data_IF_273816843186
#
_entry.id   IF_273816843186
#
_cell.length_a   1.000
_cell.length_b   1.000
_cell.length_c   1.000
_cell.angle_alpha   90.00
_cell.angle_beta   90.00
_cell.angle_gamma   90.00
#
_symmetry.space_group_name_H-M   'P 1'
#
loop_
_entity.id
_entity.type
_entity.pdbx_description
1 polymer ?
#
# COMPACT_ATOMS: atom_id res chain seq x y z
N UNK A 1 -6.39 3.50 27.67
CA UNK A 1 -5.74 3.43 26.65
C UNK A 1 -5.69 2.01 26.25
N UNK A 2 -6.22 1.62 24.96
CA UNK A 2 -5.96 0.36 24.53
C UNK A 2 -4.77 -0.72 24.89
N UNK A 3 -4.87 -2.24 25.29
CA UNK A 3 -4.28 -3.49 25.29
C UNK A 3 -3.26 -3.31 24.27
N UNK A 4 -1.96 -3.63 23.96
CA UNK A 4 -1.27 -4.61 23.14
C UNK A 4 -1.97 -5.68 22.65
N UNK A 5 -2.49 -6.43 23.63
CA UNK A 5 -3.76 -7.87 23.09
C UNK A 5 -5.05 -7.26 22.20
N UNK A 6 -5.78 -5.67 22.83
CA UNK A 6 -6.97 -5.32 22.51
C UNK A 6 -6.58 -4.62 21.04
N UNK A 7 -5.78 -4.30 20.98
CA UNK A 7 -4.97 -3.63 19.09
C UNK A 7 -4.71 -4.89 18.73
N UNK A 8 -4.02 -5.59 18.88
CA UNK A 8 -3.75 -7.58 17.65
C UNK A 8 -4.86 -7.30 17.39
N UNK A 9 -6.40 -7.87 18.00
CA UNK A 9 -7.61 -8.45 17.77
C UNK A 9 -8.11 -7.37 16.79
N UNK A 10 -7.90 -6.26 17.02
CA UNK A 10 -8.62 -4.85 15.79
C UNK A 10 -7.73 -4.96 14.73
N UNK A 11 -6.46 -5.03 14.87
CA UNK A 11 -5.82 -5.30 13.41
C UNK A 11 -6.09 -6.61 12.67
N UNK A 12 -6.14 -7.55 13.12
CA UNK A 12 -6.58 -8.75 12.80
C UNK A 12 -7.98 -8.62 12.46
N UNK A 13 -9.44 -8.21 13.02
CA UNK A 13 -10.39 -8.06 12.47
C UNK A 13 -10.38 -7.29 11.13
N UNK A 14 -9.53 -6.13 11.10
CA UNK A 14 -8.84 -5.22 9.98
C UNK A 14 -8.63 -6.10 8.94
N UNK A 15 -7.79 -6.45 9.16
CA UNK A 15 -7.03 -7.55 8.40
C UNK A 15 -8.38 -8.83 7.43
N UNK A 16 -9.26 -9.12 8.27
CA UNK A 16 -10.26 -10.33 7.43
C UNK A 16 -11.94 -8.71 6.99
N UNK A 17 -11.62 -7.76 7.14
CA UNK A 17 -12.41 -7.28 6.53
C UNK A 17 -11.91 -6.25 5.29
N UNK A 18 -10.41 -6.78 5.24
CA UNK A 18 -9.80 -6.36 3.90
C UNK A 18 -9.66 -7.82 2.59
N UNK A 19 -10.21 -7.87 2.18
CA UNK A 19 -9.98 -8.92 1.17
C UNK A 19 -8.35 -8.45 0.65
N UNK A 20 -8.04 -9.70 0.35
CA UNK A 20 -6.54 -9.33 -0.87
C UNK A 20 -7.31 -9.49 -1.99
N UNK A 21 -6.76 -8.28 -3.48
CA UNK A 21 -7.02 -8.20 -4.52
C UNK A 21 -5.83 -8.74 -5.43
N UNK A 22 -6.21 -10.00 -5.95
CA UNK A 22 -5.04 -11.07 -6.62
C UNK A 22 -4.85 -9.93 -8.12
N UNK A 23 -5.68 -8.68 -8.27
CA UNK A 23 -5.76 -7.96 -9.79
C UNK A 23 -4.34 -6.65 -9.17
N UNK A 24 -3.91 -6.97 -8.01
CA UNK A 24 -2.71 -5.66 -7.60
C UNK A 24 -1.57 -6.71 -6.84
N UNK A 25 -1.67 -8.15 -7.33
CA UNK A 25 -0.39 -8.72 -5.97
C UNK A 25 1.21 -7.80 -6.28
N UNK A 26 1.80 -7.32 -5.25
CA UNK A 26 2.95 -6.70 -4.92
C UNK A 26 2.39 -5.17 -4.24
N UNK A 27 1.30 -4.39 -4.49
CA UNK A 27 0.95 -3.71 -4.22
C UNK A 27 -0.52 -3.19 -3.44
N UNK A 28 -1.43 -4.78 -3.33
CA UNK A 28 -2.12 -5.03 -2.83
C UNK A 28 -2.25 -4.55 -0.73
N UNK A 29 -3.36 -3.44 -0.71
CA UNK A 29 -3.33 -3.36 1.02
C UNK A 29 -3.79 -4.33 1.32
N UNK A 30 -4.04 -5.21 1.09
CA UNK A 30 -4.87 -6.29 2.05
C UNK A 30 -3.72 -7.39 2.40
N UNK A 31 -2.45 -7.87 1.66
CA UNK A 31 -1.17 -8.23 1.50
C UNK A 31 -0.03 -7.59 2.33
N UNK A 32 -0.30 -6.27 2.19
CA UNK A 32 0.34 -4.93 3.16
C UNK A 32 0.27 -5.17 3.76
N UNK A 33 -0.95 -4.85 4.82
CA UNK A 33 -1.76 -5.06 6.21
C UNK A 33 -1.55 -6.42 6.68
N UNK A 34 -1.34 -7.65 6.38
CA UNK A 34 -1.07 -8.87 6.59
C UNK A 34 0.35 -8.97 6.97
N UNK A 35 1.53 -8.94 6.46
CA UNK A 35 2.77 -8.25 6.02
C UNK A 35 2.99 -7.57 7.82
N UNK A 36 2.61 -6.06 7.45
CA UNK A 36 2.49 -5.25 8.74
C UNK A 36 2.01 -5.89 10.25
N UNK A 37 0.69 -6.68 10.20
CA UNK A 37 0.41 -7.50 11.37
C UNK A 37 1.46 -8.23 11.81
N UNK A 38 2.07 -9.43 10.88
CA UNK A 38 3.54 -10.28 11.33
C UNK A 38 4.91 -9.40 12.19
N UNK A 39 4.69 -8.24 11.42
CA UNK A 39 5.91 -7.81 11.37
C UNK A 39 5.73 -7.02 13.26
N UNK A 40 5.06 -6.15 13.18
CA UNK A 40 4.66 -5.29 14.43
C UNK A 40 3.62 -6.11 15.64
N UNK A 41 3.33 -7.36 15.11
CA UNK A 41 2.55 -8.29 16.33
C UNK A 41 3.44 -9.97 16.01
N UNK A 42 4.62 -9.93 16.05
CA UNK A 42 5.27 -11.56 15.89
C UNK A 42 5.12 -12.27 17.00
N UNK A 43 4.57 -12.20 17.93
CA UNK A 43 3.74 -13.18 18.84
C UNK A 43 2.35 -12.81 19.12
N UNK A 44 1.70 -12.47 18.02
CA UNK A 44 0.21 -12.15 18.35
C UNK A 44 -0.10 -11.19 19.58
N UNK A 45 -0.84 -11.64 20.16
CA UNK A 45 -1.53 -10.90 21.51
C UNK A 45 -0.52 -10.56 22.59
N UNK A 46 0.31 -11.26 22.48
CA UNK A 46 1.64 -11.33 23.59
C UNK A 46 2.59 -10.19 23.17
N UNK A 47 2.32 -9.64 21.87
CA UNK A 47 3.70 -8.83 21.56
C UNK A 47 3.54 -7.95 22.65
N UNK A 48 4.74 -7.16 22.52
CA UNK A 48 4.82 -5.70 23.27
C UNK A 48 4.89 -4.63 22.65
N UNK A 49 4.69 -3.88 22.74
CA UNK A 49 3.97 -2.49 21.66
C UNK A 49 4.97 -1.57 22.51
N UNK A 50 5.92 -0.85 22.09
CA UNK A 50 6.80 0.20 22.12
C UNK A 50 5.99 1.59 22.44
N UNK A 51 5.34 1.76 20.86
CA UNK A 51 4.25 3.00 21.02
C UNK A 51 3.12 2.63 20.70
N UNK A 52 2.20 2.66 21.98
CA UNK A 52 0.59 1.86 21.72
C UNK A 52 -0.04 2.83 21.19
N UNK A 53 0.04 4.17 21.96
CA UNK A 53 -0.60 5.32 21.14
C UNK A 53 -0.75 5.65 19.76
N UNK A 54 0.64 5.62 19.41
CA UNK A 54 0.67 5.74 17.74
C UNK A 54 -0.16 4.51 16.87
N UNK A 55 0.12 3.22 17.19
CA UNK A 55 -0.43 1.91 17.03
C UNK A 55 -1.84 2.16 16.74
N UNK A 56 -2.49 2.41 18.17
CA UNK A 56 -3.90 2.50 18.39
C UNK A 56 -4.40 3.88 17.09
N UNK A 57 -3.76 5.09 17.18
CA UNK A 57 -4.18 5.84 16.34
C UNK A 57 -4.23 5.27 14.80
N UNK A 58 -3.07 4.76 14.15
CA UNK A 58 -3.14 3.73 13.02
C UNK A 58 -4.05 2.72 12.89
N UNK A 59 -4.31 2.24 13.73
CA UNK A 59 -5.22 1.29 13.42
C UNK A 59 -6.95 1.61 13.27
N UNK A 60 -7.19 2.82 14.49
CA UNK A 60 -8.27 3.83 14.42
C UNK A 60 -8.78 4.80 13.06
N UNK A 61 -7.62 4.72 12.07
CA UNK A 61 -7.63 5.43 10.68
C UNK A 61 -7.90 4.53 9.99
N UNK A 62 -7.26 3.41 9.98
CA UNK A 62 -7.57 2.29 9.28
C UNK A 62 -9.28 1.79 9.39
N UNK A 63 -9.57 1.50 10.74
CA UNK A 63 -10.85 0.91 10.44
C UNK A 63 -11.72 2.18 10.18
N UNK A 64 -11.49 3.70 10.22
CA UNK A 64 -12.66 4.68 9.58
C UNK A 64 -12.57 4.77 8.02
N UNK A 65 -11.21 3.85 7.69
CA UNK A 65 -11.42 3.87 5.84
C UNK A 65 -12.15 2.57 5.54
N UNK A 66 -12.06 1.40 6.54
CA UNK A 66 -12.44 0.04 6.53
C UNK A 66 -14.11 -0.18 6.24
N UNK A 67 -14.42 0.88 6.96
CA UNK A 67 -16.00 1.19 7.48
C UNK A 67 -16.56 2.29 6.81
N UNK A 68 -16.08 2.68 5.83
CA UNK A 68 -16.51 3.89 4.96
C UNK A 68 -16.83 5.49 5.84
N UNK A 69 -16.20 5.36 6.86
CA UNK A 69 -16.93 6.03 7.99
C UNK A 69 -17.07 7.69 7.26
N UNK A 70 -17.02 8.26 6.77
CA UNK A 70 -16.60 9.67 6.12
C UNK A 70 -17.73 9.68 4.66
N UNK A 71 -17.85 7.95 3.88
CA UNK A 71 -18.82 8.20 2.94
C UNK A 71 -19.96 8.00 3.40
N UNK A 72 -20.05 7.56 4.86
CA UNK A 72 -21.26 7.38 5.02
C UNK A 72 -21.91 8.53 6.26
N UNK A 73 -20.99 9.07 6.81
CA UNK A 73 -21.67 10.61 7.40
C UNK A 73 -21.60 11.67 6.22
N UNK A 74 -20.88 11.51 5.20
CA UNK A 74 -21.04 12.51 3.91
C UNK A 74 -21.89 11.90 2.87
N UNK A 75 -22.36 11.75 2.70
CA UNK A 75 -23.47 10.61 1.33
C UNK A 75 -22.96 12.09 0.04
N UNK A 76 -22.32 11.44 -0.76
CA UNK A 76 -22.10 12.40 -2.34
C UNK A 76 -22.99 11.74 -2.80
N UNK A 77 -23.87 12.83 -4.14
CA UNK A 77 -24.62 11.92 -5.03
C UNK A 77 -23.68 11.30 -6.34
N UNK A 78 -22.31 12.14 -6.20
CA UNK A 78 -21.27 10.98 -7.33
C UNK A 78 -20.06 11.72 -7.01
N UNK A 79 -19.53 10.64 -6.83
CA UNK A 79 -17.59 11.34 -6.63
C UNK A 79 -17.09 10.30 -6.91
N UNK A 80 -16.43 10.95 -8.48
CA UNK A 80 -15.14 9.90 -9.08
C UNK A 80 -14.46 10.89 -9.79
N UNK A 81 -13.09 10.79 -9.46
CA UNK A 81 -12.05 12.23 -9.99
C UNK A 81 -11.70 11.78 -11.51
N UNK A 82 -11.80 10.74 -11.89
CA UNK A 82 -11.81 9.84 -12.93
C UNK A 82 -12.76 9.67 -14.06
N UNK A 83 -13.95 10.44 -13.27
CA UNK A 83 -15.64 10.49 -14.48
C UNK A 83 -15.69 8.52 -14.32
N UNK A 84 -14.63 7.51 -13.96
CA UNK A 84 -15.01 6.29 -14.37
C UNK A 84 -15.76 5.33 -13.00
N UNK A 85 -16.60 4.79 -13.16
CA UNK A 85 -17.55 3.64 -11.93
C UNK A 85 -16.40 3.00 -11.37
N UNK A 86 -16.66 2.27 -10.09
CA UNK A 86 -15.66 1.55 -9.48
C UNK A 86 -14.96 0.77 -9.91
N UNK A 87 -15.58 -0.39 -11.15
CA UNK A 87 -15.30 -1.11 -11.49
C UNK A 87 -14.16 -0.92 -12.39
N UNK A 88 -14.19 -0.25 -13.20
CA UNK A 88 -13.63 0.49 -14.30
C UNK A 88 -12.48 1.25 -13.38
N UNK A 89 -12.46 2.30 -12.63
CA UNK A 89 -11.29 2.26 -11.84
C UNK A 89 -10.76 1.44 -11.30
N UNK A 90 -11.02 0.60 -10.91
CA UNK A 90 -10.53 -1.43 -10.07
C UNK A 90 -9.46 -1.95 -11.33
N UNK A 91 -9.92 -1.83 -13.02
CA UNK A 91 -9.54 -2.33 -13.80
C UNK A 91 -8.21 -1.50 -14.35
N UNK A 92 -9.07 0.11 -13.67
CA UNK A 92 -7.15 0.77 -14.77
C UNK A 92 -6.16 0.41 -13.87
N UNK A 93 -6.63 0.48 -12.62
CA UNK A 93 -5.26 0.49 -12.01
C UNK A 93 -4.86 -1.33 -11.07
N UNK A 94 -5.20 -2.23 -11.83
CA UNK A 94 -4.79 -3.27 -11.96
C UNK A 94 -3.28 -3.58 -12.21
N UNK A 95 -2.24 -4.52 -12.09
CA UNK A 95 -1.35 -4.95 -12.56
C UNK A 95 -1.19 -4.83 -14.02
N UNK A 96 -2.37 -5.22 -14.64
CA UNK A 96 -2.55 -5.72 -15.84
C UNK A 96 -2.76 -3.98 -16.95
N UNK A 97 -4.20 -3.46 -16.13
CA UNK A 97 -4.55 -2.23 -16.46
C UNK A 97 -3.22 -1.12 -16.78
N UNK A 98 -2.63 -0.99 -15.33
CA UNK A 98 -1.00 -0.14 -15.52
C UNK A 98 -0.48 -0.55 -16.60
N UNK A 99 0.23 -2.03 -17.21
CA UNK A 99 1.20 -2.46 -17.86
C UNK A 99 0.37 -1.46 -19.15
N UNK A 100 -0.83 -1.86 -19.79
CA UNK A 100 -1.82 -1.27 -20.72
C UNK A 100 -1.03 -0.19 -20.95
N UNK A 101 -1.70 0.63 -19.88
CA UNK A 101 -1.18 2.49 -19.66
C UNK A 101 -0.18 2.76 -19.99
N UNK A 102 0.84 2.60 -19.49
CA UNK A 102 2.03 2.17 -19.29
C UNK A 102 3.02 1.85 -20.99
N UNK A 103 2.41 1.08 -22.14
CA UNK A 103 2.63 0.78 -23.06
C UNK A 103 1.92 1.80 -23.91
N UNK A 104 0.69 2.33 -23.98
CA UNK A 104 0.24 3.18 -24.68
C UNK A 104 0.89 4.59 -24.11
N UNK A 105 1.78 4.61 -23.30
CA UNK A 105 2.05 6.52 -23.19
C UNK A 105 3.24 6.11 -24.03
N UNK A 106 4.19 4.99 -23.82
CA UNK A 106 5.54 4.86 -24.38
C UNK A 106 4.91 4.95 -25.94
N UNK A 107 3.44 4.61 -26.47
CA UNK A 107 3.48 4.66 -27.92
C UNK A 107 3.16 5.95 -28.30
N UNK A 108 2.19 7.00 -27.84
CA UNK A 108 2.25 7.93 -27.70
C UNK A 108 3.92 8.91 -27.62
N UNK A 109 4.12 8.69 -26.77
CA UNK A 109 5.22 9.55 -26.94
C UNK A 109 6.26 9.22 -28.01
N UNK A 110 6.06 7.74 -28.92
CA UNK A 110 6.82 7.25 -29.35
C UNK A 110 6.80 8.00 -30.76
N UNK A 111 5.47 8.06 -30.86
CA UNK A 111 4.98 8.67 -32.19
C UNK A 111 4.97 10.10 -32.36
N UNK A 112 5.13 10.63 -31.33
CA UNK A 112 5.27 12.44 -30.89
C UNK A 112 6.81 12.34 -31.34
N UNK A 113 7.68 12.00 -30.91
CA UNK A 113 8.76 11.90 -30.92
C UNK A 113 9.84 11.43 -32.47
N UNK A 114 9.07 10.39 -32.81
CA UNK A 114 9.46 10.14 -34.29
C UNK A 114 8.58 11.30 -35.11
N UNK A 115 7.48 12.12 -34.99
CA UNK A 115 7.23 13.22 -35.68
C UNK A 115 8.23 14.33 -35.73
N UNK A 116 8.54 14.53 -34.37
CA UNK A 116 9.22 15.68 -34.14
C UNK A 116 10.54 15.28 -34.56
N UNK A 117 11.14 14.25 -34.93
CA UNK A 117 12.40 14.04 -35.49
C UNK A 117 13.76 13.93 -34.37
N UNK A 118 13.14 13.69 -33.08
CA UNK A 118 13.91 14.06 -31.96
C UNK A 118 14.08 12.37 -31.28
N UNK A 119 15.24 11.96 -31.37
CA UNK A 119 15.23 10.49 -31.00
C UNK A 119 16.04 11.00 -29.25
N UNK A 120 14.81 10.79 -28.11
CA UNK A 120 15.30 10.97 -26.79
C UNK A 120 15.65 9.04 -26.91
N UNK A 121 16.82 9.50 -26.33
CA UNK A 121 17.07 8.01 -25.59
C UNK A 121 16.81 7.69 -24.12
N UNK A 122 15.79 7.22 -24.03
CA UNK A 122 15.32 6.76 -22.57
C UNK A 122 16.09 5.62 -21.58
N UNK A 123 17.11 6.65 -20.87
CA UNK A 123 17.13 5.50 -19.81
C UNK A 123 17.06 6.51 -18.64
N UNK A 124 15.84 5.66 -18.17
CA UNK A 124 15.01 6.28 -16.31
C UNK A 124 14.89 4.95 -15.94
N UNK A 125 16.18 4.25 -15.52
CA UNK A 125 16.00 3.25 -14.32
C UNK A 125 16.22 4.10 -13.24
N UNK A 126 14.84 4.86 -12.53
CA UNK A 126 15.26 5.53 -11.07
C UNK A 126 13.70 5.58 -10.71
N UNK A 127 13.37 4.52 -10.18
CA UNK A 127 12.41 4.05 -9.19
C UNK A 127 12.49 2.45 -8.18
N UNK A 128 13.72 2.52 -7.82
CA UNK A 128 14.55 1.66 -7.09
C UNK A 128 14.27 2.20 -5.68
N UNK A 129 13.48 3.00 -4.95
CA UNK A 129 14.12 3.58 -3.81
C UNK A 129 13.27 2.94 -2.55
N UNK A 130 12.62 2.23 -2.23
CA UNK A 130 11.48 2.29 -0.92
C UNK A 130 11.90 0.65 -0.33
N UNK A 131 12.69 -0.28 -1.23
CA UNK A 131 12.91 -1.59 -0.60
C UNK A 131 14.12 -1.54 0.26
N UNK A 132 14.97 -0.38 -0.22
CA UNK A 132 16.44 -0.47 0.47
C UNK A 132 16.25 -0.07 2.21
N UNK A 133 15.32 0.78 2.15
CA UNK A 133 15.59 1.17 3.66
C UNK A 133 15.05 0.49 5.11
N UNK A 134 15.43 -0.88 5.15
CA UNK A 134 14.26 -1.27 5.93
C UNK A 134 15.37 -2.96 6.44
N UNK A 135 16.85 -2.65 5.85
CA UNK A 135 17.71 -3.64 5.66
C UNK A 135 18.79 -3.27 6.08
N UNK A 136 19.23 -2.70 6.90
CA UNK A 136 20.45 -1.94 7.71
C UNK A 136 20.31 -1.81 9.02
N UNK A 137 19.69 -2.53 9.79
CA UNK A 137 19.50 -2.34 11.28
C UNK A 137 20.04 -3.95 11.71
N UNK A 138 20.22 -4.89 11.39
CA UNK A 138 20.07 -6.20 11.91
C UNK A 138 21.55 -6.78 12.22
N UNK A 139 22.99 -6.11 11.67
CA UNK A 139 23.71 -6.59 11.49
C UNK A 139 25.12 -5.60 12.80
N UNK A 140 24.51 -5.13 13.85
CA UNK A 140 25.35 -4.34 14.47
C UNK A 140 25.67 -5.29 16.10
N UNK A 141 24.92 -6.26 16.79
CA UNK A 141 25.51 -6.64 17.92
C UNK A 141 25.45 -7.93 18.13
N UNK A 142 26.13 -8.41 17.17
CA UNK A 142 27.25 -10.32 17.31
C UNK A 142 28.99 -10.11 17.63
N UNK A 143 29.32 -8.63 17.86
CA UNK A 143 31.11 -9.07 18.30
C UNK A 143 31.03 -7.81 19.29
N UNK A 144 30.87 -8.06 20.18
CA UNK A 144 31.79 -7.93 22.08
C UNK A 144 31.18 -8.96 23.38
N UNK A 145 32.02 -9.81 23.03
CA UNK A 145 32.10 -10.56 24.46
C UNK A 145 33.47 -11.47 23.81
N UNK A 146 34.42 -10.82 24.02
CA UNK A 146 35.71 -11.43 25.20
C UNK A 146 36.02 -10.83 26.12
#
# INVERSE_FOLDING_TARGET
MATSKELFRRFANLCQKWPKDETKVGRDYGEYFRSQLSRHFPHGEQSQLNNIKEVERAISSLERLANNKYYNENPLKRSSASGLDAWACRQAISNDGIKILEEDEKSVVNRLLNSLGVRFSSSRSDYKYIDEMDLKDKDKDTVEKK
#
